data_IF_995256149009
#
_entry.id   IF_995256149009
#
_cell.length_a   1.000
_cell.length_b   1.000
_cell.length_c   1.000
_cell.angle_alpha   90.00
_cell.angle_beta   90.00
_cell.angle_gamma   90.00
#
_symmetry.space_group_name_H-M   'P 1'
#
loop_
_entity.id
_entity.type
_entity.pdbx_description
1 polymer ?
#
# COMPACT_ATOMS: atom_id res chain seq x y z
N UNK A 1 -22.52 -23.58 -35.52
CA UNK A 1 -21.52 -22.78 -36.07
C UNK A 1 -21.55 -21.93 -34.48
N UNK A 2 -22.35 -21.86 -33.43
CA UNK A 2 -21.84 -21.57 -31.59
C UNK A 2 -20.64 -21.94 -31.15
N UNK A 3 -20.29 -23.37 -31.50
CA UNK A 3 -18.99 -24.42 -31.27
C UNK A 3 -17.61 -24.02 -31.84
N UNK A 4 -18.05 -23.73 -33.26
CA UNK A 4 -16.48 -23.49 -33.88
C UNK A 4 -16.69 -21.73 -33.61
N UNK A 5 -17.27 -20.81 -33.53
CA UNK A 5 -17.39 -19.41 -33.08
C UNK A 5 -16.44 -19.65 -31.93
N UNK A 6 -17.05 -20.28 -30.88
CA UNK A 6 -16.28 -20.42 -29.39
C UNK A 6 -14.99 -20.65 -29.43
N UNK A 7 -14.78 -22.06 -29.87
CA UNK A 7 -13.46 -22.25 -30.48
C UNK A 7 -12.53 -21.71 -31.11
N UNK A 8 -12.95 -20.69 -32.06
CA UNK A 8 -12.51 -19.85 -32.63
C UNK A 8 -12.41 -18.68 -31.81
N UNK A 9 -12.58 -18.04 -30.62
CA UNK A 9 -12.58 -17.04 -29.93
C UNK A 9 -11.67 -17.04 -28.43
N UNK A 10 -11.96 -18.38 -28.42
CA UNK A 10 -11.46 -18.89 -26.93
C UNK A 10 -10.71 -20.45 -26.62
N UNK A 11 -10.92 -21.04 -27.95
CA UNK A 11 -10.90 -22.25 -28.00
C UNK A 11 -9.38 -22.67 -27.54
N UNK A 12 -8.09 -22.11 -27.96
CA UNK A 12 -6.87 -22.16 -28.27
C UNK A 12 -6.08 -21.87 -26.79
N UNK A 13 -6.84 -21.02 -26.03
CA UNK A 13 -6.51 -20.84 -24.58
C UNK A 13 -7.32 -21.71 -23.37
N UNK A 14 -8.62 -22.14 -24.01
CA UNK A 14 -9.08 -23.27 -23.40
C UNK A 14 -9.01 -24.55 -22.97
N UNK A 15 -8.22 -24.88 -24.03
CA UNK A 15 -7.42 -25.58 -24.36
C UNK A 15 -5.85 -25.68 -23.28
N UNK A 16 -5.11 -25.04 -24.06
CA UNK A 16 -4.08 -25.06 -23.23
C UNK A 16 -3.93 -25.00 -21.80
N UNK A 17 -5.26 -23.74 -21.05
CA UNK A 17 -5.31 -24.05 -19.53
C UNK A 17 -5.41 -25.58 -19.22
N UNK A 18 -6.47 -26.83 -19.46
CA UNK A 18 -6.69 -28.38 -19.44
C UNK A 18 -5.38 -28.65 -19.89
N UNK A 19 -4.69 -28.67 -20.74
CA UNK A 19 -3.31 -29.12 -20.97
C UNK A 19 -2.56 -28.87 -19.80
N UNK A 20 -2.33 -27.94 -19.26
CA UNK A 20 -1.61 -27.31 -18.19
C UNK A 20 -1.72 -28.38 -16.91
N UNK A 21 -3.62 -28.10 -16.49
CA UNK A 21 -3.98 -28.43 -15.51
C UNK A 21 -3.33 -29.76 -15.22
N UNK A 22 -3.96 -30.40 -16.83
CA UNK A 22 -3.80 -32.09 -16.75
C UNK A 22 -1.98 -32.42 -15.97
N UNK A 23 -1.11 -31.71 -17.03
CA UNK A 23 0.40 -31.84 -16.75
C UNK A 23 0.61 -31.74 -15.31
N UNK A 24 0.19 -30.85 -14.80
CA UNK A 24 0.24 -30.69 -13.24
C UNK A 24 0.17 -32.01 -12.54
N UNK A 25 -1.53 -32.11 -12.82
CA UNK A 25 -2.20 -33.53 -12.22
C UNK A 25 -1.35 -34.66 -12.30
N UNK A 26 -1.11 -34.81 -13.59
CA UNK A 26 -0.16 -36.21 -13.68
C UNK A 26 1.39 -36.58 -13.39
N UNK A 27 2.01 -35.06 -13.00
CA UNK A 27 3.42 -35.22 -12.36
C UNK A 27 3.05 -34.87 -10.42
N UNK A 28 1.95 -34.63 -10.32
CA UNK A 28 1.70 -34.75 -8.82
C UNK A 28 1.55 -36.44 -8.68
N UNK A 29 0.47 -36.52 -9.00
CA UNK A 29 0.61 -38.40 -9.27
C UNK A 29 1.91 -39.37 -9.31
N UNK A 30 2.69 -38.65 -10.19
CA UNK A 30 4.19 -39.29 -10.21
C UNK A 30 5.25 -39.28 -9.22
N UNK A 31 4.82 -38.02 -8.69
CA UNK A 31 5.71 -38.05 -7.31
C UNK A 31 5.00 -37.77 -6.33
N UNK A 32 3.95 -38.80 -6.48
CA UNK A 32 2.90 -38.81 -4.85
C UNK A 32 2.73 -37.77 -4.02
N UNK A 33 2.96 -36.54 -4.98
CA UNK A 33 2.09 -35.42 -3.85
C UNK A 33 0.92 -35.61 -3.40
N UNK A 34 0.40 -35.39 -2.61
CA UNK A 34 -0.61 -35.23 -1.77
C UNK A 34 -1.45 -33.95 -1.45
N UNK A 35 -2.71 -33.79 -1.44
CA UNK A 35 -3.06 -32.43 -1.44
C UNK A 35 -4.18 -33.07 -0.28
N UNK A 36 -4.64 -32.43 1.01
CA UNK A 36 -5.94 -32.35 1.70
C UNK A 36 -6.66 -31.87 1.90
N UNK A 37 -7.78 -31.74 2.26
CA UNK A 37 -8.94 -31.09 2.63
C UNK A 37 -8.65 -30.22 3.36
N UNK A 38 -7.74 -30.04 4.56
CA UNK A 38 -7.78 -28.98 4.85
C UNK A 38 -6.65 -28.23 4.87
N UNK A 39 -5.77 -28.30 3.77
CA UNK A 39 -5.16 -27.21 2.93
C UNK A 39 -6.08 -26.54 1.74
N UNK A 40 -6.87 -27.34 1.40
CA UNK A 40 -7.49 -26.82 0.07
C UNK A 40 -8.75 -25.96 0.83
N UNK A 41 -9.31 -26.38 2.38
CA UNK A 41 -9.80 -25.10 3.12
C UNK A 41 -9.72 -24.09 3.42
N UNK A 42 -8.18 -24.23 4.10
CA UNK A 42 -7.69 -23.01 4.79
C UNK A 42 -7.49 -22.18 3.42
N UNK A 43 -6.66 -22.32 2.21
CA UNK A 43 -6.22 -21.42 1.41
C UNK A 43 -7.61 -20.64 0.51
N UNK A 44 -8.90 -21.65 0.57
CA UNK A 44 -10.03 -20.72 0.20
C UNK A 44 -10.81 -20.11 1.39
N UNK A 45 -10.23 -20.33 3.18
CA UNK A 45 -10.37 -19.49 4.20
C UNK A 45 -9.80 -18.48 3.85
N UNK A 46 -8.28 -18.20 3.39
CA UNK A 46 -7.68 -16.87 3.06
C UNK A 46 -7.96 -16.19 1.92
N UNK A 47 -8.26 -17.20 0.69
CA UNK A 47 -9.00 -16.24 -0.37
C UNK A 47 -10.37 -15.58 0.24
N UNK A 48 -11.18 -16.16 0.93
CA UNK A 48 -12.17 -15.67 1.36
C UNK A 48 -11.50 -14.27 2.06
N UNK A 49 -11.06 -13.81 3.01
CA UNK A 49 -10.73 -13.18 3.94
C UNK A 49 -10.62 -11.48 2.46
N UNK A 50 -10.19 -11.73 1.47
CA UNK A 50 -9.53 -10.59 0.65
C UNK A 50 -11.46 -10.02 0.27
N UNK A 51 -11.99 -11.20 0.06
CA UNK A 51 -13.27 -10.64 -0.19
C UNK A 51 -14.09 -9.74 1.08
N UNK A 52 -13.96 -10.10 1.91
CA UNK A 52 -14.52 -9.48 2.93
C UNK A 52 -15.30 -10.61 3.57
N UNK A 53 -15.11 -11.99 3.25
CA UNK A 53 -15.26 -13.05 3.74
C UNK A 53 -16.30 -14.45 2.78
N UNK A 54 -16.85 -15.29 3.19
CA UNK A 54 -16.80 -16.33 2.51
C UNK A 54 -18.47 -16.22 1.60
N UNK A 55 -19.07 -15.54 2.14
CA UNK A 55 -20.21 -15.37 1.80
C UNK A 55 -20.53 -14.05 0.74
N UNK A 56 -19.74 -13.16 1.13
CA UNK A 56 -19.01 -12.37 -0.08
C UNK A 56 -18.76 -12.38 -1.28
N UNK A 57 -17.65 -13.39 -1.15
CA UNK A 57 -16.64 -13.68 -1.80
C UNK A 57 -18.04 -15.07 -2.74
N UNK A 58 -18.58 -15.71 -2.08
CA UNK A 58 -19.48 -16.82 -3.04
C UNK A 58 -20.26 -15.94 -3.70
N UNK A 59 -21.11 -14.59 -3.06
CA UNK A 59 -21.63 -13.49 -3.70
C UNK A 59 -21.49 -13.29 -5.30
N UNK A 60 -19.77 -12.72 -4.44
CA UNK A 60 -19.17 -12.01 -6.04
C UNK A 60 -18.52 -13.07 -7.18
N UNK A 61 -18.53 -14.26 -6.71
CA UNK A 61 -18.09 -14.68 -8.19
C UNK A 61 -19.08 -15.77 -8.58
N UNK A 62 -20.33 -15.80 -7.81
CA UNK A 62 -21.48 -16.12 -8.68
C UNK A 62 -21.93 -15.28 -9.54
N UNK A 63 -21.72 -13.81 -9.81
CA UNK A 63 -21.73 -13.01 -10.81
C UNK A 63 -20.95 -13.05 -12.31
N UNK A 64 -19.98 -13.93 -11.84
CA UNK A 64 -19.20 -14.39 -12.66
C UNK A 64 -19.12 -15.59 -13.13
N UNK A 65 -20.53 -16.48 -12.80
CA UNK A 65 -20.69 -17.64 -13.13
C UNK A 65 -19.73 -18.66 -12.31
N UNK A 66 -19.23 -18.35 -11.80
CA UNK A 66 -17.74 -19.14 -10.91
C UNK A 66 -18.44 -20.09 -9.41
N UNK A 67 -18.59 -20.93 -9.01
CA UNK A 67 -18.87 -21.28 -7.80
C UNK A 67 -17.89 -22.09 -7.25
N UNK A 68 -18.24 -22.24 -5.76
CA UNK A 68 -16.81 -22.64 -5.12
C UNK A 68 -16.71 -24.31 -5.12
N UNK A 69 -17.12 -24.79 -5.98
CA UNK A 69 -16.43 -26.21 -6.29
C UNK A 69 -15.30 -25.63 -7.29
N UNK A 70 -15.56 -25.04 -8.01
CA UNK A 70 -14.50 -24.22 -9.16
C UNK A 70 -13.22 -23.76 -8.30
N UNK A 71 -13.66 -23.05 -7.28
CA UNK A 71 -12.40 -22.45 -6.16
C UNK A 71 -11.60 -23.23 -6.03
N UNK A 72 -12.70 -24.53 -5.50
CA UNK A 72 -11.78 -25.51 -4.74
C UNK A 72 -10.78 -26.26 -5.63
N UNK A 73 -11.06 -26.74 -7.33
CA UNK A 73 -10.65 -27.68 -8.13
C UNK A 73 -9.17 -26.85 -8.35
N UNK A 74 -9.55 -25.46 -8.66
CA UNK A 74 -8.25 -23.97 -9.18
C UNK A 74 -7.06 -23.89 -7.61
N UNK A 75 -7.73 -23.94 -6.49
CA UNK A 75 -6.91 -24.26 -5.38
C UNK A 75 -6.24 -25.86 -5.37
N UNK A 76 -6.67 -26.36 -5.24
CA UNK A 76 -6.38 -27.89 -5.80
C UNK A 76 -5.06 -27.75 -6.58
N UNK A 77 -5.61 -27.50 -8.16
CA UNK A 77 -4.16 -27.29 -8.85
C UNK A 77 -3.00 -26.35 -8.43
N UNK A 78 -3.24 -25.29 -7.60
CA UNK A 78 -2.31 -24.37 -7.22
C UNK A 78 -1.61 -25.01 -5.68
N UNK A 79 -1.97 -25.89 -5.54
CA UNK A 79 -1.25 -26.48 -4.56
C UNK A 79 -0.21 -27.85 -4.90
N UNK A 80 -1.00 -28.28 -5.92
CA UNK A 80 0.29 -29.54 -6.24
C UNK A 80 1.01 -28.58 -6.99
N UNK A 81 0.80 -27.42 -7.94
CA UNK A 81 2.16 -26.48 -8.68
C UNK A 81 2.82 -26.41 -7.67
N UNK A 82 2.50 -25.60 -6.30
CA UNK A 82 3.32 -25.21 -5.14
C UNK A 82 4.16 -25.88 -4.75
N UNK A 83 3.68 -27.28 -4.02
CA UNK A 83 4.59 -28.86 -3.71
C UNK A 83 5.49 -29.17 -5.06
N UNK A 84 4.96 -29.25 -6.24
CA UNK A 84 5.70 -29.52 -7.22
C UNK A 84 6.75 -28.94 -7.52
N UNK A 85 6.41 -27.29 -6.99
CA UNK A 85 7.83 -26.34 -7.52
C UNK A 85 8.81 -26.78 -6.31
N UNK A 86 8.74 -26.08 -5.48
CA UNK A 86 9.17 -26.19 -3.71
C UNK A 86 9.77 -27.55 -4.03
N UNK A 87 9.35 -28.38 -4.43
CA UNK A 87 10.80 -29.90 -4.35
C UNK A 87 11.87 -29.42 -5.37
N UNK A 88 11.63 -28.81 -6.21
CA UNK A 88 12.63 -28.49 -7.30
C UNK A 88 13.56 -27.20 -7.37
N UNK A 89 12.67 -26.05 -6.25
CA UNK A 89 13.39 -24.91 -5.94
C UNK A 89 13.56 -24.82 -4.57
N UNK A 90 15.31 -24.55 -4.62
CA UNK A 90 15.79 -24.10 -3.33
C UNK A 90 16.37 -22.91 -3.73
N UNK A 91 15.52 -22.13 -3.42
CA UNK A 91 15.84 -20.65 -3.02
C UNK A 91 17.25 -20.39 -2.06
N UNK A 92 18.09 -19.82 -2.08
CA UNK A 92 19.59 -19.83 -1.65
C UNK A 92 19.18 -18.56 -0.62
N UNK A 93 20.13 -18.81 0.29
CA UNK A 93 19.94 -17.01 0.89
C UNK A 93 20.85 -16.33 0.38
N UNK A 94 21.55 -16.85 -1.06
CA UNK A 94 22.56 -16.20 -1.94
C UNK A 94 21.54 -15.23 -2.91
N UNK A 95 20.75 -15.95 -3.74
CA UNK A 95 19.46 -15.21 -4.40
C UNK A 95 18.70 -14.87 -3.92
N UNK A 96 18.26 -14.76 -2.09
CA UNK A 96 17.99 -13.42 -1.81
C UNK A 96 18.47 -11.96 -1.44
N UNK A 97 19.79 -12.61 -1.24
CA UNK A 97 20.82 -11.43 -1.42
C UNK A 97 20.47 -10.35 -2.18
N UNK A 98 20.89 -11.57 -3.52
CA UNK A 98 21.19 -10.93 -4.78
C UNK A 98 20.28 -9.97 -4.66
N UNK A 99 18.66 -10.89 -4.96
CA UNK A 99 17.69 -9.80 -5.06
C UNK A 99 17.06 -8.43 -4.30
N UNK A 100 17.57 -8.90 -2.92
CA UNK A 100 17.40 -7.91 -1.61
C UNK A 100 18.53 -6.95 -2.18
N UNK A 101 19.87 -6.95 -3.02
CA UNK A 101 20.44 -6.23 -3.65
C UNK A 101 20.25 -5.05 -4.41
N UNK A 102 19.50 -5.83 -5.59
CA UNK A 102 19.21 -5.22 -6.76
C UNK A 102 18.12 -4.62 -6.48
N UNK A 103 17.25 -4.47 -5.26
CA UNK A 103 15.64 -3.98 -4.94
C UNK A 103 15.58 -3.15 -3.62
N UNK A 104 17.07 -2.94 -3.32
CA UNK A 104 17.52 -2.06 -1.90
C UNK A 104 16.52 -0.69 -2.47
N UNK A 105 16.23 0.14 -2.73
CA UNK A 105 15.74 1.23 -3.50
C UNK A 105 13.98 0.66 -3.05
N UNK A 106 13.70 -0.64 -3.63
CA UNK A 106 12.21 -0.67 -3.29
C UNK A 106 11.96 -0.63 -2.15
N UNK A 107 12.73 -1.09 -0.78
CA UNK A 107 12.78 -1.55 0.30
C UNK A 107 13.21 0.04 1.37
N UNK A 108 13.55 0.84 0.92
CA UNK A 108 14.23 2.26 1.25
C UNK A 108 12.86 2.87 2.03
N UNK A 109 12.84 3.35 3.17
CA UNK A 109 11.82 4.25 3.97
C UNK A 109 12.67 5.84 3.61
N UNK A 110 11.75 6.00 2.84
CA UNK A 110 12.00 7.62 2.71
C UNK A 110 12.19 8.48 3.79
N UNK A 111 12.71 9.58 3.94
CA UNK A 111 12.53 10.32 5.31
C UNK A 111 10.97 10.71 5.47
N UNK A 112 10.31 10.75 6.79
CA UNK A 112 8.99 11.32 6.54
C UNK A 112 9.22 12.58 8.03
N UNK A 113 8.07 12.91 7.64
CA UNK A 113 7.82 13.83 8.70
C UNK A 113 6.41 14.04 8.90
N UNK A 114 5.92 14.21 10.35
CA UNK A 114 4.33 14.20 11.08
C UNK A 114 4.28 15.73 11.00
N UNK A 115 3.95 16.54 10.45
CA UNK A 115 3.84 17.86 10.00
C UNK A 115 2.12 18.29 10.35
N UNK A 116 2.25 19.63 11.49
CA UNK A 116 0.73 20.60 11.32
C UNK A 116 1.09 21.72 10.67
N UNK A 117 0.74 22.65 9.93
CA UNK A 117 0.54 24.03 9.26
C UNK A 117 -0.29 25.34 9.51
N UNK A 118 -0.26 26.27 9.42
CA UNK A 118 -1.15 27.24 9.67
C UNK A 118 -0.82 28.02 8.52
N UNK A 119 -1.85 28.58 7.42
CA UNK A 119 -1.88 29.40 6.04
C UNK A 119 -2.51 30.60 6.54
N UNK A 120 -1.79 31.82 6.02
CA UNK A 120 -2.82 32.80 6.70
C UNK A 120 -2.28 33.82 4.82
N UNK A 121 -2.73 34.47 4.05
CA UNK A 121 -2.65 35.01 3.01
C UNK A 121 -1.37 36.41 2.87
N UNK A 122 -1.01 36.81 4.53
CA UNK A 122 -0.27 37.51 4.32
C UNK A 122 1.15 37.33 5.36
N UNK A 123 2.17 38.15 5.45
CA UNK A 123 3.28 37.96 6.63
C UNK A 123 2.85 38.11 8.27
N UNK A 124 2.26 39.58 7.69
CA UNK A 124 1.53 39.69 9.05
C UNK A 124 0.65 38.99 10.11
N UNK A 125 0.01 38.49 9.84
CA UNK A 125 -0.84 37.42 10.52
C UNK A 125 -0.25 36.44 10.39
N UNK A 126 0.59 35.84 9.90
CA UNK A 126 1.63 34.59 10.35
C UNK A 126 2.55 35.31 11.43
N UNK A 127 2.78 36.36 11.34
CA UNK A 127 3.88 37.01 12.70
C UNK A 127 2.78 37.04 13.94
N UNK A 128 1.81 37.84 13.50
CA UNK A 128 0.77 37.76 14.93
C UNK A 128 0.71 36.24 15.65
N UNK A 129 0.01 35.27 14.39
CA UNK A 129 0.09 33.73 15.01
C UNK A 129 1.26 33.24 15.91
N UNK A 130 2.85 33.68 15.27
CA UNK A 130 3.75 33.12 16.12
C UNK A 130 3.96 33.94 17.50
N UNK A 131 3.71 35.38 17.39
CA UNK A 131 3.21 35.85 18.78
C UNK A 131 2.74 34.99 20.14
N UNK A 132 1.72 34.92 19.08
CA UNK A 132 0.45 33.96 20.20
C UNK A 132 1.05 32.20 20.48
N UNK A 133 1.24 32.06 19.92
CA UNK A 133 2.16 30.84 19.76
C UNK A 133 3.43 30.88 20.94
N UNK A 134 4.27 31.97 20.76
CA UNK A 134 5.27 31.87 21.76
C UNK A 134 4.60 32.70 23.18
N UNK A 135 3.35 33.15 23.50
CA UNK A 135 2.58 33.33 24.46
C UNK A 135 2.36 32.34 25.24
N UNK A 136 2.39 31.00 24.90
CA UNK A 136 1.45 29.77 24.98
C UNK A 136 0.44 29.20 24.93
N UNK A 137 -0.27 29.95 23.11
CA UNK A 137 -1.25 29.71 22.64
C UNK A 137 -1.22 27.95 21.98
N UNK A 138 -2.20 27.88 21.70
CA UNK A 138 -2.20 26.11 21.24
C UNK A 138 -2.37 26.07 19.77
N UNK A 139 -1.75 25.24 19.41
CA UNK A 139 -1.35 25.49 17.66
C UNK A 139 -2.26 24.97 17.06
N UNK A 140 -3.25 23.77 17.46
CA UNK A 140 -4.33 23.42 16.90
C UNK A 140 -5.66 23.92 17.17
N UNK A 141 -5.55 25.11 17.62
CA UNK A 141 -6.67 25.76 17.99
C UNK A 141 -6.98 27.03 16.93
N UNK A 142 -5.28 27.67 17.15
CA UNK A 142 -5.04 28.86 16.25
C UNK A 142 -4.93 28.28 14.78
N UNK A 143 -4.37 26.88 14.37
CA UNK A 143 -5.06 26.51 13.04
C UNK A 143 -6.13 26.44 12.71
N UNK A 144 -7.13 26.11 13.33
CA UNK A 144 -9.01 26.03 12.99
C UNK A 144 -9.23 26.83 13.14
N UNK A 145 -9.01 28.21 13.84
CA UNK A 145 -9.40 29.62 14.17
C UNK A 145 -8.85 30.64 12.55
N UNK A 146 -7.79 30.61 12.40
CA UNK A 146 -6.78 31.27 11.45
C UNK A 146 -5.87 30.41 9.64
N UNK A 147 -6.63 29.23 10.11
CA UNK A 147 -5.78 28.90 8.85
C UNK A 147 -6.71 29.27 7.79
N UNK A 148 -6.08 29.58 6.25
CA UNK A 148 -7.03 29.98 4.96
C UNK A 148 -6.67 28.47 4.13
N UNK A 149 -5.96 26.93 4.89
CA UNK A 149 -5.87 25.79 3.99
C UNK A 149 -7.03 25.19 4.68
N UNK A 150 -7.93 24.83 3.87
CA UNK A 150 -9.50 24.38 3.87
C UNK A 150 -9.31 22.74 3.94
N UNK A 151 -8.19 21.77 3.89
CA UNK A 151 -7.78 20.63 3.74
C UNK A 151 -7.38 20.42 5.10
N UNK A 152 -6.55 20.96 5.89
CA UNK A 152 -6.11 20.78 7.64
C UNK A 152 -6.95 21.59 8.69
N UNK A 153 -7.54 22.68 8.21
CA UNK A 153 -7.95 23.64 9.13
C UNK A 153 -8.59 22.91 10.08
N UNK A 154 -9.51 21.94 9.86
CA UNK A 154 -10.10 21.96 11.14
C UNK A 154 -9.87 20.47 11.69
N UNK A 155 -8.80 20.27 11.31
CA UNK A 155 -8.33 19.19 11.82
C UNK A 155 -7.17 19.88 12.74
N UNK A 156 -6.80 20.99 13.14
CA UNK A 156 -6.04 21.77 13.70
C UNK A 156 -4.64 22.19 12.80
N UNK A 157 -4.86 21.75 11.48
CA UNK A 157 -3.23 22.22 10.72
C UNK A 157 -2.74 20.55 10.14
N UNK A 158 -3.42 20.04 11.00
CA UNK A 158 -2.44 18.38 11.18
C UNK A 158 -2.40 17.84 8.64
N UNK A 159 -1.25 17.62 8.78
CA UNK A 159 -1.13 17.44 7.62
C UNK A 159 -1.17 15.25 7.49
N UNK A 160 -0.99 15.06 8.19
CA UNK A 160 -0.13 13.60 8.05
C UNK A 160 1.26 13.31 8.39
N UNK A 161 1.81 11.72 7.66
CA UNK A 161 3.07 11.92 7.48
C UNK A 161 2.91 12.41 6.15
N UNK A 162 4.58 13.17 5.61
CA UNK A 162 4.48 13.64 4.54
C UNK A 162 6.22 13.08 4.00
N UNK A 163 6.38 13.37 2.65
CA UNK A 163 7.76 12.92 2.12
C UNK A 163 7.62 14.23 1.41
N UNK A 164 9.37 14.37 1.12
CA UNK A 164 9.86 15.38 0.27
C UNK A 164 9.51 15.65 -0.99
N UNK A 165 8.87 16.47 -1.06
CA UNK A 165 8.27 16.96 -2.50
C UNK A 165 6.45 17.11 -2.62
N UNK A 166 6.26 16.68 -1.84
CA UNK A 166 4.29 16.87 -1.19
C UNK A 166 3.86 18.02 -1.19
N UNK A 167 4.69 19.35 -0.26
CA UNK A 167 4.27 20.53 -0.13
C UNK A 167 4.66 21.88 -0.79
N UNK A 168 5.57 21.60 -1.61
CA UNK A 168 6.54 22.61 -2.10
C UNK A 168 7.52 22.46 -1.59
N UNK A 169 8.92 23.45 -2.52
CA UNK A 169 10.46 23.46 -2.29
C UNK A 169 10.43 24.36 -0.74
N UNK A 170 9.74 25.29 -0.85
CA UNK A 170 9.95 26.60 0.33
C UNK A 170 9.45 25.78 1.66
N UNK A 171 8.47 24.94 1.40
CA UNK A 171 7.75 24.05 2.80
C UNK A 171 8.93 23.25 2.91
N UNK A 172 9.33 22.32 2.44
CA UNK A 172 10.07 21.32 2.59
C UNK A 172 11.08 21.89 3.13
N UNK A 173 12.25 22.80 2.39
CA UNK A 173 13.53 23.10 2.89
C UNK A 173 12.80 23.39 4.75
N UNK A 174 12.39 24.30 5.17
CA UNK A 174 12.11 24.78 6.10
C UNK A 174 11.53 23.13 7.32
N UNK A 175 10.41 22.78 6.59
CA UNK A 175 9.65 21.42 7.95
C UNK A 175 10.80 20.15 7.55
N UNK A 176 11.49 19.83 6.99
CA UNK A 176 12.61 18.72 7.72
C UNK A 176 13.67 19.17 7.82
N UNK A 177 13.84 20.30 8.19
CA UNK A 177 15.16 20.94 8.99
C UNK A 177 14.94 21.50 10.50
N UNK A 178 13.51 21.09 10.68
CA UNK A 178 12.92 21.46 12.23
C UNK A 178 13.25 20.40 13.06
N UNK A 179 13.47 20.10 14.28
CA UNK A 179 13.78 19.21 15.21
C UNK A 179 12.09 18.96 15.79
N UNK A 180 11.37 17.27 16.25
CA UNK A 180 10.43 17.04 16.00
C UNK A 180 9.95 18.54 17.65
N UNK A 181 8.59 18.76 17.73
CA UNK A 181 8.59 19.83 18.64
C UNK A 181 8.58 21.63 18.32
N UNK A 182 9.77 21.58 17.58
CA UNK A 182 9.72 23.04 16.83
C UNK A 182 8.44 23.17 16.32
N UNK A 183 8.55 24.79 16.11
CA UNK A 183 7.65 25.75 15.20
C UNK A 183 8.46 26.81 14.68
N UNK A 184 8.18 26.69 12.89
CA UNK A 184 9.05 27.61 11.85
C UNK A 184 8.60 28.78 12.28
N UNK A 185 9.29 30.12 11.71
CA UNK A 185 9.14 30.99 11.69
C UNK A 185 8.18 31.29 10.34
N UNK A 186 7.76 32.15 9.85
CA UNK A 186 6.95 32.46 8.39
C UNK A 186 7.68 31.91 7.79
N UNK A 187 6.69 30.92 6.54
CA UNK A 187 7.51 30.74 5.31
C UNK A 187 6.57 31.04 4.15
N UNK A 188 7.18 31.69 3.14
CA UNK A 188 6.29 32.11 2.26
C UNK A 188 6.08 30.88 1.02
N UNK A 189 5.21 31.21 0.52
CA UNK A 189 5.05 30.02 -0.33
C UNK A 189 4.21 31.02 -1.52
N UNK A 190 4.14 29.77 -3.21
CA UNK A 190 2.94 30.67 -3.70
C UNK A 190 1.65 30.82 -3.17
N UNK A 191 1.20 30.04 -2.08
CA UNK A 191 -0.37 30.07 -1.41
C UNK A 191 -0.79 30.84 -0.64
N UNK A 192 0.97 31.82 -0.07
CA UNK A 192 0.80 32.85 1.19
C UNK A 192 1.85 32.66 2.40
N UNK A 193 1.78 32.39 3.23
CA UNK A 193 2.49 32.38 4.40
C UNK A 193 2.39 31.17 5.40
N UNK A 194 3.02 30.23 5.73
CA UNK A 194 3.09 29.21 6.55
C UNK A 194 4.14 29.50 7.68
N UNK A 195 3.29 29.05 9.10
CA UNK A 195 3.42 28.58 10.59
C UNK A 195 3.47 27.07 10.64
N UNK A 196 4.76 26.49 10.54
CA UNK A 196 5.06 24.96 10.46
C UNK A 196 5.19 24.21 11.98
N UNK A 197 4.81 23.60 12.32
CA UNK A 197 5.11 22.49 13.24
C UNK A 197 5.66 21.00 13.21
N UNK A 198 6.97 20.21 13.37
CA UNK A 198 6.84 18.79 13.28
C UNK A 198 6.94 18.17 14.52
N UNK A 199 5.51 17.18 14.63
CA UNK A 199 5.54 16.33 15.59
C UNK A 199 6.67 15.33 15.77
N UNK A 200 6.30 14.80 14.43
CA UNK A 200 7.38 13.63 14.76
C UNK A 200 8.36 13.53 13.25
N UNK A 201 9.35 12.94 13.68
CA UNK A 201 10.41 12.56 11.88
C UNK A 201 10.88 11.35 12.22
N UNK A 202 10.37 10.60 10.85
CA UNK A 202 10.92 9.49 10.92
C UNK A 202 12.51 9.47 9.54
N UNK A 203 13.88 9.02 10.10
CA UNK A 203 14.84 9.06 9.78
C UNK A 203 14.47 8.52 8.30
N UNK A 204 15.34 8.40 7.52
CA UNK A 204 15.80 7.70 5.85
C UNK A 204 16.16 6.16 6.15
N UNK A 205 15.71 5.19 6.21
CA UNK A 205 16.22 4.05 6.15
C UNK A 205 17.07 3.53 4.74
N UNK A 206 17.97 3.19 4.70
CA UNK A 206 17.81 1.95 3.31
C UNK A 206 17.52 0.54 3.55
N UNK A 207 16.33 0.30 2.31
CA UNK A 207 16.18 -1.08 2.83
C UNK A 207 17.09 -2.04 3.60
N UNK A 208 16.83 -2.72 4.92
CA UNK A 208 17.85 -3.50 5.48
C UNK A 208 17.41 -4.68 5.54
#
# INVERSE_FOLDING_TARGET
ELYNFMVQQTGQEALDNLVVKKIIELEAENQNIKVTADEIDKEVEDLAKYYGGKDAMTQTLAMYNINLDQVREDVTVNIKLEKLLSQRIKITDEEIQEHFQDHQEAYAVEEQIKVSHILVENEQEAQEIKTLLAEGGNFNDLARERSTDPGSKEQGGDLGMITRGEMGEEFDQVAFALQPGQISDPVKSEYGYHIIKVDEKTEARPGT
#
